data_IF_526882122999
#
_entry.id   IF_526882122999
#
_cell.length_a   1.000
_cell.length_b   1.000
_cell.length_c   1.000
_cell.angle_alpha   90.00
_cell.angle_beta   90.00
_cell.angle_gamma   90.00
#
_symmetry.space_group_name_H-M   'P 1'
#
loop_
_entity.id
_entity.type
_entity.pdbx_description
1 polymer ?
#
# COMPACT_ATOMS: atom_id res chain seq x y z
N UNK A 1 -14.42 -14.10 24.13
CA UNK A 1 -14.30 -12.33 24.26
C UNK A 1 -14.24 -12.20 22.93
N UNK A 2 -15.76 -10.69 22.29
CA UNK A 2 -15.23 -10.42 20.99
C UNK A 2 -14.30 -10.18 20.40
N UNK A 3 -13.67 -10.65 19.40
CA UNK A 3 -12.65 -10.21 18.41
C UNK A 3 -12.99 -9.79 16.90
N UNK A 4 -12.01 -8.70 16.92
CA UNK A 4 -11.87 -7.85 15.17
C UNK A 4 -10.86 -8.17 14.83
N UNK A 5 -11.45 -9.29 13.20
CA UNK A 5 -9.60 -9.43 13.00
C UNK A 5 -9.61 -8.61 11.48
N UNK A 6 -8.51 -7.82 11.72
CA UNK A 6 -8.34 -7.15 10.15
C UNK A 6 -7.25 -7.73 9.22
N UNK A 7 -8.54 -7.98 8.24
CA UNK A 7 -7.75 -8.99 7.16
C UNK A 7 -7.08 -7.99 5.72
N UNK A 8 -6.25 -8.52 5.14
CA UNK A 8 -6.06 -7.83 4.34
C UNK A 8 -6.57 -8.63 2.67
N UNK A 9 -6.99 -7.43 1.62
CA UNK A 9 -7.77 -8.38 0.55
C UNK A 9 -7.24 -8.02 -0.55
N UNK A 10 -7.22 -8.87 -1.70
CA UNK A 10 -6.22 -8.72 -3.26
C UNK A 10 -6.20 -7.19 -3.43
N UNK A 11 -5.05 -6.80 -4.14
CA UNK A 11 -5.16 -5.97 -4.62
C UNK A 11 -5.44 -5.79 -6.29
N UNK A 12 -5.37 -6.63 -6.80
CA UNK A 12 -5.68 -7.02 -8.50
C UNK A 12 -5.88 -8.28 -8.79
N UNK A 13 -5.08 -9.32 -7.72
CA UNK A 13 -5.56 -10.91 -8.55
C UNK A 13 -5.90 -11.44 -7.33
N UNK A 14 -7.36 -11.63 -7.07
CA UNK A 14 -8.14 -12.41 -6.65
C UNK A 14 -7.09 -13.77 -5.77
N UNK A 15 -6.33 -14.54 -6.24
CA UNK A 15 -5.14 -15.60 -6.32
C UNK A 15 -4.44 -15.02 -4.74
N UNK A 16 -4.13 -13.86 -4.88
CA UNK A 16 -3.19 -13.32 -3.91
C UNK A 16 -3.74 -13.01 -1.85
N UNK A 17 -5.16 -14.02 -1.97
CA UNK A 17 -5.88 -13.71 -0.65
C UNK A 17 -5.21 -14.92 0.21
N UNK A 18 -4.73 -14.79 1.28
CA UNK A 18 -3.80 -15.86 2.07
C UNK A 18 -5.30 -16.81 2.60
N UNK A 19 -4.67 -18.13 2.79
CA UNK A 19 -5.50 -19.05 3.45
C UNK A 19 -5.97 -18.61 4.56
N UNK A 20 -5.74 -18.11 5.79
CA UNK A 20 -5.45 -17.30 7.03
C UNK A 20 -7.04 -16.58 6.56
N UNK A 21 -6.77 -15.66 5.73
CA UNK A 21 -7.76 -14.84 5.00
C UNK A 21 -9.41 -15.37 4.68
N UNK A 22 -9.25 -16.55 4.12
CA UNK A 22 -10.12 -17.44 3.52
C UNK A 22 -10.68 -18.26 4.77
N UNK A 23 -10.43 -18.89 5.64
CA UNK A 23 -10.71 -19.43 6.68
C UNK A 23 -11.24 -18.39 7.71
N UNK A 24 -10.59 -17.53 8.18
CA UNK A 24 -11.31 -16.02 9.11
C UNK A 24 -12.41 -15.96 8.26
N UNK A 25 -12.88 -15.22 7.02
CA UNK A 25 -13.87 -14.93 5.85
C UNK A 25 -15.12 -16.08 6.79
N UNK A 26 -15.01 -17.15 6.20
CA UNK A 26 -15.42 -18.55 6.41
C UNK A 26 -16.03 -18.72 7.90
N UNK A 27 -15.19 -18.13 9.37
CA UNK A 27 -15.75 -18.33 10.18
C UNK A 27 -16.75 -16.74 11.04
N UNK A 28 -16.73 -16.00 9.82
CA UNK A 28 -17.01 -14.91 10.34
C UNK A 28 -18.61 -14.48 10.87
N UNK A 29 -18.81 -14.18 11.75
CA UNK A 29 -20.12 -13.42 11.85
C UNK A 29 -20.50 -12.65 11.08
N UNK A 30 -19.31 -11.45 11.28
CA UNK A 30 -19.96 -10.29 10.66
C UNK A 30 -19.62 -9.52 10.02
N UNK A 31 -19.04 -8.94 8.97
CA UNK A 31 -17.98 -8.42 8.35
C UNK A 31 -17.97 -6.98 7.81
N UNK A 32 -17.51 -6.31 8.14
CA UNK A 32 -17.52 -4.52 7.60
C UNK A 32 -16.36 -4.81 6.76
N UNK A 33 -17.05 -4.18 5.66
CA UNK A 33 -16.20 -3.68 4.37
C UNK A 33 -16.67 -2.88 4.04
N UNK A 34 -15.94 -2.10 2.74
CA UNK A 34 -15.61 -0.67 2.42
C UNK A 34 -17.03 -0.46 1.56
N UNK A 35 -17.26 -1.29 0.46
CA UNK A 35 -18.27 -1.80 -0.46
C UNK A 35 -19.00 -3.22 -0.18
N UNK A 36 -19.75 -3.20 0.13
CA UNK A 36 -20.51 -4.54 -0.12
C UNK A 36 -20.72 -5.00 -1.59
N UNK A 37 -20.61 -4.32 -2.63
CA UNK A 37 -20.56 -5.18 -3.83
C UNK A 37 -19.52 -5.59 -4.18
N UNK A 38 -18.08 -5.18 -4.12
CA UNK A 38 -16.76 -5.31 -4.36
C UNK A 38 -16.75 -6.77 -3.22
N UNK A 39 -16.67 -6.28 -2.20
CA UNK A 39 -16.58 -7.98 -1.13
C UNK A 39 -17.35 -8.82 -1.48
N UNK A 40 -18.64 -8.47 -2.08
CA UNK A 40 -19.75 -9.84 -2.63
C UNK A 40 -18.45 -10.61 -3.56
N UNK A 41 -17.95 -9.82 -4.26
CA UNK A 41 -17.37 -10.27 -5.43
C UNK A 41 -16.07 -11.48 -4.89
N UNK A 42 -15.28 -10.99 -3.88
CA UNK A 42 -14.33 -11.98 -3.27
C UNK A 42 -15.01 -12.93 -3.10
N UNK A 43 -16.34 -12.65 -1.66
CA UNK A 43 -17.06 -13.73 -1.31
C UNK A 43 -17.10 -15.08 -2.58
N UNK A 44 -18.07 -14.20 -3.67
CA UNK A 44 -18.40 -15.18 -4.88
C UNK A 44 -17.20 -15.96 -4.93
N UNK A 45 -16.03 -15.46 -5.56
CA UNK A 45 -14.65 -16.22 -6.04
C UNK A 45 -14.33 -17.26 -4.86
N UNK A 46 -14.55 -16.74 -3.56
CA UNK A 46 -14.07 -17.83 -2.51
C UNK A 46 -15.17 -18.87 -2.24
N UNK A 47 -16.40 -19.20 -3.23
CA UNK A 47 -17.73 -19.46 -2.75
C UNK A 47 -18.34 -19.45 -1.53
N UNK A 48 -18.08 -18.50 -1.06
CA UNK A 48 -18.76 -18.20 0.65
C UNK A 48 -20.08 -17.76 0.83
N UNK A 49 -21.17 -18.20 0.59
CA UNK A 49 -22.66 -17.64 0.91
C UNK A 49 -22.79 -17.20 2.11
N UNK A 50 -23.61 -16.35 2.27
CA UNK A 50 -24.57 -16.22 3.61
C UNK A 50 -24.00 -15.29 4.93
N UNK A 51 -22.94 -14.73 4.43
CA UNK A 51 -22.42 -13.39 5.48
C UNK A 51 -22.84 -12.48 5.19
N UNK A 52 -23.17 -12.22 6.44
CA UNK A 52 -23.44 -10.46 7.05
C UNK A 52 -22.62 -9.31 6.76
N UNK A 53 -22.50 -8.94 5.97
CA UNK A 53 -22.25 -7.95 5.28
C UNK A 53 -22.49 -6.39 5.92
N UNK A 54 -21.67 -5.53 6.00
CA UNK A 54 -22.07 -3.63 6.87
C UNK A 54 -21.03 -3.24 6.08
N UNK A 55 -21.84 -2.40 5.65
CA UNK A 55 -20.97 -0.73 4.79
C UNK A 55 -20.28 0.04 6.18
N UNK A 56 -18.75 -0.13 6.17
CA UNK A 56 -18.14 0.34 7.00
C UNK A 56 -16.61 1.37 5.93
N UNK A 57 -17.22 2.63 5.74
CA UNK A 57 -16.20 3.64 4.79
C UNK A 57 -16.27 5.02 6.02
N UNK A 58 -15.41 5.47 5.02
CA UNK A 58 -15.10 7.11 6.07
C UNK A 58 -15.43 7.57 6.40
N UNK A 59 -16.83 7.80 5.99
CA UNK A 59 -17.86 8.75 5.97
C UNK A 59 -19.04 8.41 7.29
N UNK A 60 -18.86 6.64 7.72
CA UNK A 60 -19.77 6.27 8.68
C UNK A 60 -19.31 5.43 9.77
N UNK A 61 -18.06 5.60 9.33
CA UNK A 61 -17.15 5.22 10.61
C UNK A 61 -17.53 5.28 11.94
N UNK A 62 -17.55 6.49 12.43
CA UNK A 62 -17.99 6.87 14.32
C UNK A 62 -19.75 6.23 14.18
N UNK A 63 -20.66 6.72 13.27
CA UNK A 63 -22.03 6.19 13.27
C UNK A 63 -22.11 4.93 13.26
N UNK A 64 -21.53 3.89 12.37
CA UNK A 64 -21.49 2.55 12.87
C UNK A 64 -21.01 2.21 14.02
N UNK A 65 -19.94 2.08 14.61
CA UNK A 65 -19.49 1.97 16.20
C UNK A 65 -20.56 2.26 17.16
N UNK A 66 -20.99 3.70 17.02
CA UNK A 66 -22.03 4.05 18.00
C UNK A 66 -23.54 3.22 18.07
N UNK A 67 -23.83 2.50 16.38
CA UNK A 67 -25.02 1.92 16.35
C UNK A 67 -24.47 0.56 16.74
N UNK A 68 -23.31 0.12 16.86
CA UNK A 68 -22.86 -1.17 16.95
C UNK A 68 -21.91 -1.74 17.94
N UNK A 69 -21.55 -1.21 19.30
CA UNK A 69 -21.25 -1.23 20.16
C UNK A 69 -21.29 -2.36 20.70
N UNK A 70 -22.49 -2.83 21.22
CA UNK A 70 -23.51 -3.63 21.78
C UNK A 70 -22.89 -4.92 21.04
N UNK A 71 -22.84 -4.73 19.72
CA UNK A 71 -22.54 -5.78 19.01
C UNK A 71 -21.47 -6.52 18.96
N UNK A 72 -20.45 -5.23 19.09
CA UNK A 72 -18.79 -5.63 18.79
C UNK A 72 -18.26 -6.24 20.46
N UNK A 73 -19.08 -5.85 21.32
CA UNK A 73 -18.70 -6.40 23.06
C UNK A 73 -19.10 -7.71 22.98
N UNK A 74 -19.81 -8.32 22.15
CA UNK A 74 -20.08 -9.97 22.21
C UNK A 74 -19.17 -10.57 21.44
N UNK A 75 -19.62 -11.87 22.03
CA UNK A 75 -18.69 -13.37 21.73
C UNK A 75 -18.83 -13.16 20.16
N UNK A 76 -18.51 -12.39 19.23
CA UNK A 76 -18.87 -12.75 17.79
C UNK A 76 -17.18 -12.32 16.92
N UNK A 77 -17.44 -13.57 15.72
CA UNK A 77 -15.75 -12.91 14.91
C UNK A 77 -16.23 -11.88 14.13
N UNK A 78 -15.69 -11.22 14.19
CA UNK A 78 -16.09 -9.56 13.50
C UNK A 78 -14.85 -9.37 11.91
N UNK A 79 -14.86 -9.14 10.92
CA UNK A 79 -13.81 -9.12 10.17
C UNK A 79 -14.26 -7.81 9.67
N UNK A 80 -12.77 -7.05 9.34
CA UNK A 80 -13.10 -5.69 8.83
C UNK A 80 -11.60 -5.86 7.88
N UNK A 81 -12.30 -5.47 6.65
CA UNK A 81 -11.86 -5.52 4.96
C UNK A 81 -12.05 -4.38 4.52
N UNK A 82 -11.16 -3.93 3.24
CA UNK A 82 -11.29 -2.62 2.43
C UNK A 82 -11.66 -3.60 1.27
N UNK A 83 -11.99 -2.59 0.38
CA UNK A 83 -12.00 -3.06 -1.01
C UNK A 83 -10.73 -3.81 -2.31
N UNK A 84 -10.06 -2.85 -1.14
CA UNK A 84 -8.73 -3.62 -1.82
C UNK A 84 -7.32 -3.50 -1.39
N UNK A 85 -6.37 -4.18 -0.58
CA UNK A 85 -5.24 -4.09 0.23
C UNK A 85 -5.66 -3.88 1.31
N UNK A 86 -4.79 -3.46 2.53
CA UNK A 86 -4.37 -3.42 4.25
C UNK A 86 -5.77 -2.75 4.81
N UNK A 87 -6.72 -3.02 4.93
CA UNK A 87 -7.31 -1.61 5.88
C UNK A 87 -6.38 -1.20 6.67
N UNK A 88 -7.19 0.46 7.14
CA UNK A 88 -6.47 1.46 7.75
C UNK A 88 -5.19 1.97 7.26
N UNK A 89 -4.74 1.52 6.13
CA UNK A 89 -3.43 2.08 4.66
C UNK A 89 -4.35 2.83 4.02
N UNK A 90 -4.36 4.06 3.92
CA UNK A 90 -5.27 4.81 3.43
C UNK A 90 -6.55 4.93 3.06
N UNK A 91 -7.26 3.72 4.21
CA UNK A 91 -8.62 2.81 3.86
C UNK A 91 -8.99 3.45 5.45
N UNK A 92 -10.34 3.25 5.55
CA UNK A 92 -11.41 2.90 6.71
C UNK A 92 -10.85 2.03 8.09
N UNK A 93 -10.66 2.18 8.96
CA UNK A 93 -10.30 1.02 9.86
C UNK A 93 -9.95 1.65 11.28
N UNK A 94 -8.86 2.90 11.26
CA UNK A 94 -8.09 3.56 12.46
C UNK A 94 -9.09 3.39 13.75
N UNK A 95 -9.90 4.22 13.65
CA UNK A 95 -11.59 4.49 14.38
C UNK A 95 -12.02 2.97 15.01
N UNK A 96 -12.28 2.19 14.30
CA UNK A 96 -12.42 0.89 14.85
C UNK A 96 -11.47 0.55 16.18
N UNK A 97 -10.34 0.23 15.33
CA UNK A 97 -9.16 -0.53 15.89
C UNK A 97 -9.09 0.41 17.59
N UNK A 98 -8.84 1.90 17.55
CA UNK A 98 -8.67 2.57 18.27
C UNK A 98 -9.81 2.23 19.23
N UNK A 99 -10.74 2.29 18.94
CA UNK A 99 -12.70 1.77 19.45
C UNK A 99 -12.09 0.93 20.54
N UNK A 100 -11.72 -0.40 19.49
CA UNK A 100 -11.49 -1.92 19.99
C UNK A 100 -10.70 -1.37 21.22
N UNK A 101 -9.54 -0.98 21.17
CA UNK A 101 -8.63 -1.07 22.30
C UNK A 101 -8.95 -0.34 23.44
N UNK A 102 -9.70 0.75 23.50
CA UNK A 102 -10.13 1.47 24.26
C UNK A 102 -11.60 1.07 25.24
N UNK A 103 -11.95 -0.37 24.92
CA UNK A 103 -13.36 -1.16 25.14
C UNK A 103 -12.85 -2.61 25.52
N UNK A 104 -12.17 -2.94 25.08
CA UNK A 104 -11.08 -4.23 25.63
C UNK A 104 -11.28 -5.65 24.92
N UNK A 105 -12.05 -5.05 23.76
CA UNK A 105 -12.11 -5.80 22.69
C UNK A 105 -10.93 -6.47 21.95
N UNK A 106 -10.82 -7.87 21.19
CA UNK A 106 -8.79 -8.36 21.30
C UNK A 106 -9.35 -7.43 19.52
N UNK A 107 -7.92 -7.76 19.24
CA UNK A 107 -7.86 -7.07 17.61
C UNK A 107 -6.75 -8.13 17.26
N UNK A 108 -7.19 -8.80 15.72
CA UNK A 108 -6.25 -9.75 15.48
C UNK A 108 -5.77 -8.78 13.89
N UNK A 109 -4.93 -9.29 13.45
CA UNK A 109 -4.21 -8.86 12.03
C UNK A 109 -3.61 -10.11 11.35
N UNK A 110 -4.45 -9.90 10.07
CA UNK A 110 -3.48 -11.02 9.10
C UNK A 110 -3.30 -10.68 7.99
N UNK A 111 -1.96 -11.04 7.98
CA UNK A 111 -0.89 -10.07 6.69
C UNK A 111 -1.21 -10.76 5.32
N UNK A 112 -1.18 -9.79 4.05
CA UNK A 112 -1.74 -9.93 3.23
C UNK A 112 -1.30 -8.69 2.24
N UNK A 113 -1.79 -8.39 0.84
CA UNK A 113 -1.36 -7.95 0.07
C UNK A 113 -1.73 -6.46 0.35
N UNK A 114 -0.56 -5.53 0.10
CA UNK A 114 0.01 -4.27 0.36
C UNK A 114 0.51 -3.40 -0.38
N UNK A 115 -0.21 -2.82 -1.73
CA UNK A 115 -0.16 -1.78 -2.79
C UNK A 115 1.81 -1.05 -2.52
N UNK A 116 2.04 -0.49 -1.07
CA UNK A 116 2.85 0.28 -1.11
C UNK A 116 4.06 -0.31 -1.14
N UNK A 117 4.09 -2.03 0.00
CA UNK A 117 5.25 -2.72 -0.13
C UNK A 117 5.87 -3.28 -1.11
N UNK A 118 4.61 -3.83 -1.83
CA UNK A 118 4.93 -4.50 -3.38
C UNK A 118 5.77 -3.52 -3.80
N UNK A 119 5.36 -2.01 -4.26
CA UNK A 119 6.12 -1.08 -4.99
C UNK A 119 6.93 -0.79 -4.27
N UNK A 120 7.79 -1.25 -3.26
CA UNK A 120 9.16 -0.70 -2.79
C UNK A 120 9.60 -1.82 -3.34
N UNK A 121 9.40 -2.95 -2.69
CA UNK A 121 9.62 -4.02 -3.41
C UNK A 121 10.39 -4.49 -4.85
N UNK A 122 9.62 -3.90 -5.63
CA UNK A 122 9.66 -4.17 -7.14
C UNK A 122 10.39 -2.53 -7.48
N UNK A 123 10.60 -1.67 -7.06
CA UNK A 123 11.53 -0.41 -7.03
C UNK A 123 12.71 -0.60 -7.21
N UNK A 124 13.58 -1.48 -6.53
CA UNK A 124 15.02 -2.05 -5.51
C UNK A 124 15.39 -0.65 -5.04
N UNK A 125 14.80 -0.25 -4.69
CA UNK A 125 15.48 1.20 -3.53
C UNK A 125 15.75 0.87 -2.05
N UNK A 126 16.63 1.41 -1.31
CA UNK A 126 16.84 1.08 0.06
C UNK A 126 15.85 1.54 0.99
N UNK A 127 16.08 0.90 2.15
CA UNK A 127 15.54 1.44 3.04
C UNK A 127 16.82 2.95 3.71
N UNK A 128 16.06 3.59 4.80
CA UNK A 128 14.22 3.52 5.47
C UNK A 128 13.48 3.99 4.33
N UNK A 129 12.89 3.37 4.52
CA UNK A 129 11.14 3.81 3.78
C UNK A 129 9.97 4.65 4.07
N UNK A 130 9.42 5.73 3.91
CA UNK A 130 8.41 6.42 4.56
C UNK A 130 6.83 6.41 3.22
N UNK A 131 6.31 6.15 3.83
CA UNK A 131 4.61 5.63 3.36
C UNK A 131 4.28 7.25 3.43
N UNK A 132 3.97 7.78 2.89
CA UNK A 132 3.16 9.19 3.01
C UNK A 132 1.54 9.09 2.70
N UNK A 133 1.26 8.48 1.89
CA UNK A 133 -0.33 8.32 1.58
C UNK A 133 -0.63 8.85 0.12
N UNK A 134 -1.73 9.43 -0.12
CA UNK A 134 -2.07 10.13 -1.27
C UNK A 134 -1.24 11.23 -1.50
N UNK A 135 -0.65 12.09 -2.72
CA UNK A 135 -0.30 13.11 -2.81
C UNK A 135 -1.72 14.09 -2.94
N UNK A 136 -1.92 15.56 -2.57
CA UNK A 136 -2.17 16.76 -2.84
C UNK A 136 -2.18 16.94 -4.14
N UNK A 137 -3.43 17.57 -4.31
CA UNK A 137 -3.92 18.13 -5.76
C UNK A 137 -3.32 19.63 -6.15
N UNK A 138 -3.07 20.00 -4.90
CA UNK A 138 -2.17 21.87 -4.84
C UNK A 138 -0.86 21.84 -5.06
N UNK A 139 -0.28 22.36 -6.38
CA UNK A 139 1.11 22.73 -6.25
C UNK A 139 1.39 22.76 -5.08
N UNK A 140 1.23 24.13 -4.32
CA UNK A 140 2.11 24.28 -2.92
C UNK A 140 2.36 22.88 -1.95
N UNK A 141 0.98 22.66 -1.93
CA UNK A 141 0.81 21.21 -1.05
C UNK A 141 1.54 19.72 -1.46
N UNK A 142 1.65 19.72 -2.76
CA UNK A 142 2.76 18.75 -3.08
C UNK A 142 4.17 18.89 -2.38
N UNK A 143 4.47 20.13 -2.94
CA UNK A 143 5.72 20.52 -2.76
C UNK A 143 6.23 20.75 -1.49
N UNK A 144 5.17 21.27 -0.39
CA UNK A 144 5.11 20.89 1.15
C UNK A 144 5.37 19.23 1.27
N UNK A 145 4.62 18.14 0.69
CA UNK A 145 5.10 16.84 1.04
C UNK A 145 6.33 16.78 0.54
N UNK A 146 7.01 17.11 -0.47
CA UNK A 146 8.47 16.55 -1.21
C UNK A 146 9.62 17.47 -0.75
N UNK A 147 9.51 18.72 -0.40
CA UNK A 147 10.16 19.96 -0.01
C UNK A 147 11.17 19.36 1.08
N UNK A 148 11.10 18.23 2.12
CA UNK A 148 12.01 17.74 3.09
C UNK A 148 12.29 16.56 2.74
N UNK A 149 12.18 16.02 1.54
CA UNK A 149 12.74 14.47 1.58
C UNK A 149 14.43 14.65 1.95
N UNK A 150 14.67 13.66 2.45
CA UNK A 150 15.85 13.45 3.14
C UNK A 150 16.89 12.03 1.91
N UNK A 151 18.16 12.54 1.61
CA UNK A 151 18.46 11.35 1.34
C UNK A 151 18.80 10.32 1.67
N UNK A 152 19.13 8.97 0.83
CA UNK A 152 19.21 8.28 1.00
C UNK A 152 17.82 7.14 1.51
N UNK A 153 16.67 7.62 1.94
CA UNK A 153 14.98 7.40 2.33
C UNK A 153 14.12 7.31 0.75
N UNK A 154 13.64 6.36 1.08
CA UNK A 154 12.57 5.99 -0.51
C UNK A 154 11.14 6.98 0.23
N UNK A 155 10.30 7.17 -0.74
CA UNK A 155 9.45 7.60 -0.04
C UNK A 155 7.95 7.57 -1.21
N UNK A 156 7.19 6.81 -0.90
CA UNK A 156 5.79 5.72 -1.28
C UNK A 156 4.62 7.01 -1.09
N UNK A 157 4.12 6.92 -2.40
CA UNK A 157 3.12 7.77 -2.59
C UNK A 157 1.79 6.88 -3.42
N UNK A 158 0.55 6.54 -2.75
CA UNK A 158 -0.30 6.35 -4.00
C UNK A 158 -0.92 7.88 -4.64
N UNK A 159 -0.98 7.40 -6.13
CA UNK A 159 -1.52 8.49 -6.85
C UNK A 159 -2.35 8.01 -7.68
N UNK A 160 -3.33 9.53 -7.55
CA UNK A 160 -4.70 9.36 -8.14
C UNK A 160 -4.50 9.74 -9.65
N UNK A 161 -4.95 8.60 -10.58
CA UNK A 161 -4.87 8.89 -12.10
C UNK A 161 -4.97 9.85 -12.73
N UNK A 162 -6.21 10.71 -12.27
CA UNK A 162 -6.53 11.95 -12.72
C UNK A 162 -5.38 13.00 -12.28
N UNK A 163 -4.59 12.78 -11.80
CA UNK A 163 -3.43 13.53 -11.14
C UNK A 163 -2.20 13.52 -11.64
N UNK A 164 -1.82 12.53 -12.19
CA UNK A 164 -0.56 11.83 -12.24
C UNK A 164 0.11 12.61 -13.10
N UNK A 165 -0.14 13.24 -14.31
CA UNK A 165 0.66 14.19 -14.79
C UNK A 165 1.21 15.08 -14.30
N UNK A 166 0.15 15.90 -13.18
CA UNK A 166 0.26 17.08 -13.11
C UNK A 166 1.28 16.81 -11.86
N UNK A 167 1.39 15.67 -11.22
CA UNK A 167 1.83 15.42 -10.07
C UNK A 167 3.79 15.62 -10.66
N UNK A 168 3.98 14.98 -11.25
CA UNK A 168 5.22 14.42 -12.17
C UNK A 168 5.87 15.60 -12.46
N UNK A 169 4.68 16.85 -13.13
CA UNK A 169 5.68 18.16 -13.39
C UNK A 169 5.68 18.64 -11.98
N UNK A 170 5.29 18.79 -11.28
CA UNK A 170 5.68 19.76 -10.28
C UNK A 170 6.38 19.28 -10.06
N UNK A 171 6.81 17.37 -9.43
CA UNK A 171 8.60 17.19 -9.16
C UNK A 171 9.12 17.37 -9.88
N UNK A 172 9.27 17.22 -11.41
CA UNK A 172 10.41 17.59 -12.40
C UNK A 172 10.19 19.12 -12.04
N UNK A 173 9.72 20.26 -11.77
CA UNK A 173 10.01 21.36 -11.30
C UNK A 173 10.59 21.94 -10.45
N UNK A 174 10.49 21.01 -9.12
CA UNK A 174 11.17 21.26 -7.67
C UNK A 174 12.45 20.26 -7.88
N UNK A 175 12.66 19.07 -8.18
CA UNK A 175 13.83 18.15 -8.60
C UNK A 175 14.70 18.11 -9.40
N UNK A 176 13.98 18.07 -10.80
CA UNK A 176 14.51 18.01 -12.29
C UNK A 176 14.87 16.32 -11.94
N UNK A 177 16.31 16.35 -12.50
CA UNK A 177 17.29 14.71 -12.65
C UNK A 177 17.35 14.50 -11.12
N UNK A 178 17.34 15.27 -10.05
CA UNK A 178 18.00 15.05 -8.82
C UNK A 178 17.08 13.78 -7.80
N UNK A 179 15.99 13.53 -8.75
CA UNK A 179 15.11 12.50 -8.18
C UNK A 179 14.80 11.21 -9.14
N UNK A 180 14.95 9.80 -8.22
CA UNK A 180 14.43 8.90 -8.69
C UNK A 180 12.98 8.88 -8.82
N UNK A 181 12.45 8.17 -10.12
CA UNK A 181 10.66 7.24 -9.56
C UNK A 181 10.54 6.27 -10.20
N UNK A 182 10.14 5.61 -9.54
CA UNK A 182 9.85 4.12 -9.84
C UNK A 182 8.14 4.21 -9.66
N UNK A 183 7.31 4.02 -10.74
CA UNK A 183 6.41 4.01 -10.78
C UNK A 183 5.43 2.75 -11.06
N UNK A 184 4.82 2.36 -10.26
CA UNK A 184 3.68 0.90 -10.51
C UNK A 184 2.18 1.30 -11.08
N UNK A 185 1.51 0.83 -12.04
CA UNK A 185 0.39 0.71 -12.78
C UNK A 185 -0.37 -0.19 -12.37
N UNK A 186 -1.30 -0.86 -11.77
CA UNK A 186 -2.19 -1.77 -11.83
C UNK A 186 -1.35 -3.08 -11.38
N UNK A 187 -0.74 -3.17 -10.21
CA UNK A 187 -0.24 -3.83 -9.72
C UNK A 187 -0.68 -4.83 -9.46
N UNK A 188 -0.06 -6.47 -9.98
CA UNK A 188 -0.97 -7.43 -9.75
C UNK A 188 -2.34 -7.87 -10.65
N UNK A 189 -2.51 -6.79 -11.29
CA UNK A 189 -3.31 -7.04 -12.35
C UNK A 189 -2.80 -7.07 -13.87
N UNK A 190 -3.71 -8.00 -14.64
CA UNK A 190 -3.53 -8.36 -16.37
C UNK A 190 -2.41 -7.39 -16.78
N UNK A 191 -2.55 -6.31 -16.56
CA UNK A 191 -2.40 -5.15 -17.41
C UNK A 191 -1.54 -3.89 -16.28
N UNK A 192 0.00 -4.94 -15.49
CA UNK A 192 0.79 -4.46 -14.65
C UNK A 192 1.66 -3.90 -15.39
N UNK A 193 2.30 -2.56 -15.42
CA UNK A 193 3.06 -2.37 -16.10
C UNK A 193 4.34 -1.08 -15.05
N UNK A 194 5.43 -0.95 -14.88
CA UNK A 194 6.23 0.06 -14.36
C UNK A 194 7.14 0.85 -15.21
N UNK A 195 7.37 1.98 -14.49
CA UNK A 195 8.38 2.87 -15.23
C UNK A 195 9.31 3.33 -14.33
N UNK A 196 10.37 3.50 -14.75
CA UNK A 196 11.69 4.01 -14.09
C UNK A 196 12.68 5.34 -13.90
N UNK A 197 12.47 6.24 -14.05
CA UNK A 197 13.82 6.99 -14.33
C UNK A 197 13.47 8.44 -13.50
N UNK A 198 14.01 9.54 -14.24
CA UNK A 198 13.66 10.47 -14.13
C UNK A 198 12.17 11.05 -14.47
N UNK A 199 11.75 12.24 -13.75
CA UNK A 199 10.39 12.72 -13.47
C UNK A 199 9.88 12.78 -15.30
N UNK A 200 10.66 13.65 -16.19
CA UNK A 200 10.58 13.51 -17.77
C UNK A 200 10.72 12.23 -18.59
N UNK A 201 11.63 11.11 -18.02
CA UNK A 201 11.54 10.03 -18.33
C UNK A 201 10.19 9.04 -18.47
N UNK A 202 9.94 9.58 -17.28
CA UNK A 202 8.49 8.55 -17.14
C UNK A 202 7.43 9.32 -17.50
N UNK A 203 7.20 10.67 -17.74
CA UNK A 203 6.58 11.44 -18.10
C UNK A 203 5.93 11.19 -19.74
N UNK A 204 7.17 11.10 -20.57
CA UNK A 204 7.22 10.51 -21.64
C UNK A 204 7.12 8.81 -21.99
N UNK A 205 7.02 7.98 -20.82
CA UNK A 205 7.18 6.71 -21.52
C UNK A 205 5.77 6.32 -21.14
N UNK A 206 4.85 7.39 -20.25
CA UNK A 206 3.43 7.08 -20.01
C UNK A 206 2.69 7.07 -21.14
N UNK A 207 3.26 7.79 -22.20
CA UNK A 207 2.49 8.60 -23.46
C UNK A 207 0.89 8.34 -23.30
N UNK A 208 0.47 8.68 -22.54
CA UNK A 208 -0.96 9.33 -21.94
C UNK A 208 -1.68 8.49 -21.20
N UNK A 209 -1.32 7.34 -20.99
CA UNK A 209 -1.61 5.72 -20.49
C UNK A 209 -1.91 6.40 -18.80
N UNK A 210 -2.59 6.99 -18.66
CA UNK A 210 -2.89 7.24 -17.57
C UNK A 210 -4.23 6.79 -16.39
N UNK A 211 -4.91 5.78 -17.32
CA UNK A 211 -5.92 4.88 -16.71
C UNK A 211 -5.33 3.74 -15.72
N UNK A 212 -6.27 3.60 -14.54
CA UNK A 212 -5.62 2.34 -13.81
C UNK A 212 -5.25 3.20 -12.03
N UNK A 213 -4.86 2.49 -11.42
CA UNK A 213 -3.94 2.55 -10.46
C UNK A 213 -2.55 2.84 -10.58
N UNK A 214 -1.99 3.68 -9.07
CA UNK A 214 -0.80 3.49 -9.34
C UNK A 214 0.16 4.09 -8.35
N UNK A 215 1.16 3.48 -7.81
CA UNK A 215 1.96 3.98 -7.07
C UNK A 215 3.27 4.33 -6.94
N UNK A 216 3.44 5.13 -6.44
CA UNK A 216 4.91 5.71 -6.93
C UNK A 216 5.56 5.74 -5.46
N UNK A 217 7.13 5.31 -6.22
CA UNK A 217 8.42 5.23 -4.93
C UNK A 217 9.34 6.27 -5.23
N UNK A 218 9.92 7.33 -4.69
CA UNK A 218 10.70 8.53 -4.52
C UNK A 218 12.27 8.20 -4.21
N UNK A 219 13.11 8.49 -4.69
CA UNK A 219 14.47 8.85 -4.08
C UNK A 219 15.36 9.60 -4.15
N UNK A 220 15.70 10.73 -3.64
CA UNK A 220 16.96 11.66 -4.10
C UNK A 220 18.12 11.02 -4.47
N UNK A 221 18.61 11.14 -5.07
CA UNK A 221 20.15 10.59 -5.97
C UNK A 221 21.34 11.36 -5.21
N UNK A 222 21.75 10.44 -4.67
CA UNK A 222 23.28 10.80 -4.36
C UNK A 222 24.12 11.15 -5.22
N UNK A 223 24.54 12.41 -4.71
CA UNK A 223 25.79 13.24 -5.67
C UNK A 223 27.01 12.36 -5.68
N UNK A 224 26.94 11.38 -4.60
CA UNK A 224 28.23 10.86 -4.66
C UNK A 224 28.07 8.90 -5.16
N UNK A 225 28.91 8.87 -5.65
CA UNK A 225 29.18 7.59 -6.78
C UNK A 225 30.11 6.62 -5.57
N UNK A 226 29.11 5.20 -5.22
CA UNK A 226 29.66 4.50 -3.87
C UNK A 226 30.82 4.34 -4.13
N UNK A 227 31.66 4.37 -2.92
CA UNK A 227 32.94 4.44 -3.43
C UNK A 227 32.67 2.74 -2.86
N UNK A 228 33.20 1.97 -4.23
CA UNK A 228 33.49 0.83 -3.98
C UNK A 228 34.17 0.00 -2.83
N UNK A 229 34.06 -0.53 -1.83
CA UNK A 229 34.85 -0.98 -0.85
C UNK A 229 35.73 -1.74 -1.37
N UNK A 230 37.07 -1.49 -1.83
CA UNK A 230 37.96 -2.63 -2.31
C UNK A 230 37.65 -3.89 -1.51
N UNK A 231 37.38 -4.56 -2.89
CA UNK A 231 37.45 -6.23 -2.06
C UNK A 231 38.40 -7.16 -1.40
N UNK A 232 38.18 -6.70 0.10
CA UNK A 232 39.52 -6.87 1.36
C UNK A 232 39.93 -8.49 1.03
N UNK A 233 39.30 -9.03 0.02
CA UNK A 233 39.69 -10.51 -0.70
C UNK A 233 40.62 -10.36 -1.65
N UNK A 234 40.73 -9.48 -2.66
CA UNK A 234 41.32 -9.67 -3.91
C UNK A 234 42.76 -10.06 -3.41
N UNK A 235 43.20 -9.87 -2.37
CA UNK A 235 44.67 -10.04 -1.73
C UNK A 235 44.75 -11.05 -1.81
N UNK A 236 43.82 -12.57 -1.46
CA UNK A 236 43.88 -13.37 -1.44
C UNK A 236 44.36 -14.52 -2.05
N UNK A 237 43.23 -14.24 -3.49
CA UNK A 237 43.90 -14.99 -4.62
C UNK A 237 45.06 -14.77 -5.66
N UNK A 238 46.07 -13.86 -5.13
CA UNK A 238 47.13 -13.77 -5.78
C UNK A 238 48.55 -14.24 -5.69
N UNK A 239 48.17 -15.25 -4.03
CA UNK A 239 49.11 -16.39 -3.49
C UNK A 239 48.94 -17.51 -3.45
N UNK A 240 47.85 -18.15 -4.30
CA UNK A 240 48.14 -19.61 -4.36
C UNK A 240 48.57 -20.06 -5.74
N UNK A 241 49.61 -19.93 -6.30
CA UNK A 241 49.57 -20.80 -7.28
C UNK A 241 51.30 -20.79 -7.41
N UNK A 242 52.18 -21.75 -6.87
CA UNK A 242 53.55 -21.78 -7.21
C UNK A 242 53.85 -23.24 -6.13
N UNK A 243 53.52 -24.56 -7.42
CA UNK A 243 53.97 -25.88 -7.06
C UNK A 243 54.38 -26.15 -8.66
#
# INVERSE_FOLDING_TARGET
>A
MAKITVIATPIGNLQDITLRAIQAIKSADLILCEDTRTSKKILNFLEIKDKKLISYHKFNEKSTIAKMSDIFLTNQNIILMSDAGTPSISDPGQILIKWAHQNDVEVDFLPGACAFVGAFVLSGFDLPLVFMGFFNSKKQQIIKQIEHFIQNYSYIFYVSPYKLIYILEVINEFYGEKVEIFLVKEMTKIHQKYFFGFPLKVLDELQNSTKGEFTMVLRLKNDEKPKLKANKYENFSKNSVKF
#
